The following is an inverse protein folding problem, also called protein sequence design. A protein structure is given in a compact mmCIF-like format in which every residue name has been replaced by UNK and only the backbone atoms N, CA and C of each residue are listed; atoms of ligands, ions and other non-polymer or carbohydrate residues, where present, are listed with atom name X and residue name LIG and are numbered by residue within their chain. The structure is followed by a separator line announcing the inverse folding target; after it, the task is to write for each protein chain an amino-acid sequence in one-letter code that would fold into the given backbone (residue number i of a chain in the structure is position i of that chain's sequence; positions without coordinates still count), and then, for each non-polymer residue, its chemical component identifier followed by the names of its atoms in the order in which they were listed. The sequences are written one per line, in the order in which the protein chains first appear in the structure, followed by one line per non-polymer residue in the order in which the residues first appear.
data_IF_432505488391
#
_entry.id   IF_432505488391
#
_cell.length_a   1.000
_cell.length_b   1.000
_cell.length_c   1.000
_cell.angle_alpha   90.00
_cell.angle_beta   90.00
_cell.angle_gamma   90.00
#
_symmetry.space_group_name_H-M   'P 1'
#
loop_
_entity.id
_entity.type
_entity.pdbx_description
1 polymer ?
#
# COMPACT_ATOMS: atom_id res chain seq x y z
N UNK A 1 2.41 11.59 16.64
CA UNK A 1 1.51 11.04 16.96
C UNK A 1 2.38 9.27 16.60
N UNK A 2 2.24 9.48 15.01
CA UNK A 2 2.72 7.88 14.87
C UNK A 2 3.76 7.08 15.55
N UNK A 3 5.25 8.33 15.53
CA UNK A 3 5.93 7.38 16.28
C UNK A 3 6.02 6.87 17.80
N UNK A 4 5.03 8.37 18.92
CA UNK A 4 4.65 7.85 20.26
C UNK A 4 3.72 6.77 20.59
N UNK A 5 2.85 6.38 19.18
CA UNK A 5 1.74 5.51 19.41
C UNK A 5 2.46 4.01 18.72
N UNK A 6 3.63 3.79 18.17
CA UNK A 6 4.17 2.67 17.41
C UNK A 6 3.01 2.21 15.96
N UNK A 7 2.13 3.13 15.42
CA UNK A 7 1.10 3.06 14.40
C UNK A 7 2.01 2.64 13.60
N UNK A 8 2.90 2.98 13.36
CA UNK A 8 3.61 2.56 11.91
C UNK A 8 4.87 1.61 12.40
N UNK A 9 5.29 0.76 12.27
CA UNK A 9 6.81 -0.10 12.43
C UNK A 9 7.13 -0.72 11.18
N UNK A 10 8.68 -0.64 11.23
CA UNK A 10 9.37 -1.54 10.31
C UNK A 10 9.89 -0.36 9.15
N UNK A 11 9.53 1.13 8.98
CA UNK A 11 10.11 2.22 8.36
C UNK A 11 11.72 1.69 8.27
N UNK A 12 11.96 1.96 6.90
CA UNK A 12 13.42 2.21 6.38
C UNK A 12 13.59 3.02 7.18
N UNK A 13 13.48 4.29 6.48
CA UNK A 13 13.77 5.99 7.05
C UNK A 13 12.57 6.97 7.26
N UNK A 14 12.72 6.64 9.09
CA UNK A 14 11.48 7.70 9.29
C UNK A 14 11.38 8.94 8.52
N UNK A 15 12.87 9.57 8.88
CA UNK A 15 13.13 10.80 8.77
C UNK A 15 12.32 11.53 7.21
N UNK A 16 12.86 10.59 6.26
CA UNK A 16 12.40 10.43 5.14
C UNK A 16 10.47 10.45 4.66
N UNK A 17 10.50 9.02 5.44
CA UNK A 17 8.91 9.06 4.66
C UNK A 17 7.91 9.40 5.71
N UNK A 18 8.50 9.97 7.16
CA UNK A 18 7.22 11.40 7.72
C UNK A 18 7.13 12.52 6.84
N UNK A 19 5.93 13.01 6.27
CA UNK A 19 5.34 13.83 5.40
C UNK A 19 4.68 15.19 6.76
N UNK A 20 4.36 15.79 6.01
CA UNK A 20 3.37 16.76 6.85
C UNK A 20 1.79 16.35 6.91
N UNK A 21 1.34 15.58 5.97
CA UNK A 21 0.18 15.05 5.96
C UNK A 21 -0.16 13.76 6.45
N UNK A 22 0.79 12.89 6.45
CA UNK A 22 0.74 11.62 6.16
C UNK A 22 2.34 10.36 6.46
N UNK A 23 2.34 9.45 5.83
CA UNK A 23 3.66 8.76 6.06
C UNK A 23 3.72 8.55 4.26
N UNK A 24 4.83 7.83 4.32
CA UNK A 24 5.25 7.30 2.75
C UNK A 24 5.37 6.25 2.45
N UNK A 25 4.38 4.87 2.42
CA UNK A 25 4.70 3.95 2.39
C UNK A 25 5.93 3.11 1.48
N UNK A 26 6.85 2.32 1.80
CA UNK A 26 7.65 2.08 0.48
C UNK A 26 7.26 0.36 -0.06
N UNK A 27 7.64 0.12 -1.05
CA UNK A 27 7.70 -1.02 -1.84
C UNK A 27 8.21 -2.45 -1.43
N UNK A 28 7.40 -3.20 -1.06
CA UNK A 28 8.09 -4.52 -0.52
C UNK A 28 8.19 -5.98 -1.83
N UNK A 29 7.14 -5.84 -2.35
CA UNK A 29 6.89 -7.04 -3.07
C UNK A 29 6.30 -6.94 -4.14
N UNK A 30 6.15 -7.17 -5.46
CA UNK A 30 5.08 -6.87 -6.59
C UNK A 30 5.22 -8.43 -7.31
N UNK A 31 4.02 -8.64 -7.58
CA UNK A 31 2.89 -9.96 -8.04
C UNK A 31 2.48 -9.59 -9.09
N UNK A 32 2.23 -10.74 -9.91
CA UNK A 32 1.65 -10.86 -11.21
C UNK A 32 0.51 -11.12 -10.84
N UNK A 33 -0.78 -10.95 -10.95
CA UNK A 33 -1.98 -12.21 -11.04
C UNK A 33 -2.21 -12.88 -12.33
N UNK A 34 -2.26 -14.17 -11.74
CA UNK A 34 -1.75 -15.32 -12.34
C UNK A 34 -3.06 -16.46 -12.82
N UNK A 35 -4.39 -15.91 -12.10
CA UNK A 35 -5.49 -16.66 -11.95
C UNK A 35 -6.36 -15.55 -12.42
N UNK A 36 -8.14 -15.52 -12.26
CA UNK A 36 -9.24 -14.76 -11.99
C UNK A 36 -9.55 -14.95 -10.74
N UNK A 37 -10.01 -13.70 -10.04
CA UNK A 37 -10.48 -13.61 -8.78
C UNK A 37 -12.08 -14.16 -8.96
N UNK A 38 -12.87 -14.46 -7.92
CA UNK A 38 -14.42 -14.36 -7.87
C UNK A 38 -14.53 -13.45 -6.46
N UNK A 39 -15.70 -12.50 -6.82
CA UNK A 39 -16.24 -11.43 -5.55
C UNK A 39 -17.60 -11.72 -5.48
N UNK A 40 -18.07 -12.46 -4.58
CA UNK A 40 -19.81 -13.11 -4.27
C UNK A 40 -20.13 -12.07 -3.26
N UNK A 41 -21.36 -12.16 -2.61
CA UNK A 41 -21.77 -11.65 -1.97
C UNK A 41 -21.32 -12.15 -0.43
N UNK A 42 -21.55 -13.49 -0.18
CA UNK A 42 -21.28 -13.90 0.58
C UNK A 42 -19.75 -14.62 0.90
N UNK A 43 -19.29 -14.91 -0.52
CA UNK A 43 -17.91 -15.65 -0.56
C UNK A 43 -17.21 -15.12 -1.47
N UNK A 44 -15.67 -15.46 -1.47
CA UNK A 44 -14.64 -14.59 -1.98
C UNK A 44 -13.54 -15.79 -2.68
N UNK A 45 -13.50 -16.00 -3.90
CA UNK A 45 -11.72 -16.58 -4.40
C UNK A 45 -10.60 -16.00 -4.79
N UNK A 46 -9.89 -15.04 -4.09
CA UNK A 46 -8.67 -14.43 -4.25
C UNK A 46 -8.26 -15.08 -5.58
N UNK A 47 -7.23 -14.41 -6.47
CA UNK A 47 -6.40 -15.23 -7.54
C UNK A 47 -4.98 -15.43 -7.19
N UNK A 48 -4.46 -16.42 -7.84
CA UNK A 48 -3.14 -16.89 -7.64
C UNK A 48 -2.34 -15.79 -8.04
N UNK A 49 -1.34 -15.49 -7.15
CA UNK A 49 -0.14 -14.64 -7.28
C UNK A 49 1.11 -15.45 -7.98
N UNK A 50 2.02 -14.38 -8.21
CA UNK A 50 3.29 -14.41 -8.47
C UNK A 50 4.04 -13.87 -8.79
N UNK A 51 5.36 -14.06 -7.83
CA UNK A 51 5.84 -12.51 -7.06
C UNK A 51 7.07 -12.67 -8.57
N UNK A 52 7.42 -11.32 -8.56
CA UNK A 52 8.55 -10.56 -9.62
C UNK A 52 9.47 -10.07 -8.84
N UNK A 53 10.64 -10.99 -8.99
CA UNK A 53 11.88 -10.87 -8.38
C UNK A 53 12.29 -9.09 -9.38
N UNK A 54 12.81 -8.81 -8.54
CA UNK A 54 13.79 -7.42 -8.63
C UNK A 54 14.75 -8.04 -9.46
N UNK A 55 15.75 -7.31 -10.35
CA UNK A 55 17.14 -7.35 -11.04
C UNK A 55 17.99 -6.35 -10.43
N UNK A 56 18.69 -6.88 -9.91
CA UNK A 56 19.77 -5.91 -9.14
C UNK A 56 18.73 -4.92 -8.07
N UNK A 57 17.90 -4.72 -7.58
CA UNK A 57 16.81 -4.25 -6.57
C UNK A 57 15.90 -3.24 -7.14
N UNK A 58 15.87 -3.40 -8.62
CA UNK A 58 14.77 -2.48 -9.62
C UNK A 58 13.88 -3.78 -10.27
N UNK A 59 12.98 -3.28 -10.34
CA UNK A 59 11.97 -4.20 -11.04
C UNK A 59 11.57 -3.18 -11.82
N UNK A 60 12.03 -3.76 -13.22
CA UNK A 60 11.31 -3.63 -14.58
C UNK A 60 9.79 -3.88 -15.05
N UNK A 61 8.49 -3.05 -15.21
CA UNK A 61 7.78 -3.42 -15.06
C UNK A 61 7.00 -2.94 -16.41
N UNK A 62 6.73 -3.97 -17.11
CA UNK A 62 5.94 -3.14 -18.07
C UNK A 62 4.35 -2.40 -17.88
N UNK A 63 3.89 -2.18 -19.27
CA UNK A 63 2.49 -1.62 -18.75
C UNK A 63 1.16 -2.82 -18.15
N UNK A 64 0.68 -2.04 -17.52
CA UNK A 64 -0.25 -3.15 -16.69
C UNK A 64 -0.67 -3.01 -15.17
N UNK A 65 -1.17 -4.23 -14.63
CA UNK A 65 -1.59 -3.86 -13.39
C UNK A 65 -0.72 -5.19 -12.42
N UNK A 66 -0.51 -4.86 -11.50
CA UNK A 66 0.42 -5.44 -11.00
C UNK A 66 -0.32 -5.60 -9.16
N UNK A 67 -0.50 -6.55 -8.73
CA UNK A 67 -0.40 -6.57 -6.85
C UNK A 67 1.44 -6.05 -6.05
N UNK A 68 0.88 -4.91 -5.45
CA UNK A 68 1.94 -4.66 -4.40
C UNK A 68 1.95 -5.08 -2.89
N UNK A 69 2.56 -5.03 -2.25
CA UNK A 69 3.12 -5.18 -0.60
C UNK A 69 3.82 -3.76 0.01
N UNK A 70 3.15 -4.02 0.39
CA UNK A 70 4.10 -2.78 1.73
C UNK A 70 5.20 -3.31 2.47
N UNK A 71 6.18 -2.34 2.92
CA UNK A 71 6.82 -2.89 3.73
C UNK A 71 6.53 -2.65 5.27
N UNK A 72 6.04 -1.58 5.25
CA UNK A 72 5.45 -1.17 6.75
C UNK A 72 4.07 -1.98 7.39
N UNK A 73 4.80 -2.41 8.68
CA UNK A 73 3.62 -2.50 9.64
C UNK A 73 2.10 -1.72 9.98
N UNK A 74 1.64 -1.44 9.64
CA UNK A 74 0.51 -0.43 10.26
C UNK A 74 -0.66 -1.22 11.50
N UNK A 75 -0.44 -0.28 12.13
CA UNK A 75 -1.76 -0.12 13.29
C UNK A 75 -2.61 0.95 13.65
N UNK A 76 -3.53 0.39 12.55
CA UNK A 76 -4.55 1.49 12.99
C UNK A 76 -5.41 1.67 14.18
N UNK A 77 -5.48 2.66 14.90
CA UNK A 77 -6.40 2.40 16.19
C UNK A 77 -7.38 2.76 16.35
N UNK A 78 -8.29 2.37 17.31
CA UNK A 78 -10.09 1.69 16.99
C UNK A 78 -10.45 3.29 16.52
N UNK A 79 -10.25 4.11 17.24
CA UNK A 79 -11.02 5.43 16.71
C UNK A 79 -10.82 6.02 15.45
N UNK A 80 -9.53 5.54 14.58
CA UNK A 80 -9.24 6.10 13.58
C UNK A 80 -9.49 5.30 12.11
N UNK A 81 -9.66 5.73 10.99
CA UNK A 81 -9.61 5.23 9.83
C UNK A 81 -7.92 5.78 9.02
N UNK A 82 -7.65 4.87 8.04
CA UNK A 82 -6.14 5.33 7.02
C UNK A 82 -6.83 5.24 5.47
N UNK A 83 -5.97 5.89 4.51
CA UNK A 83 -6.14 6.13 3.18
C UNK A 83 -5.59 5.87 2.40
N UNK A 84 -4.90 5.84 1.56
CA UNK A 84 -3.71 5.93 0.67
C UNK A 84 -3.66 6.42 -0.83
N UNK A 85 -3.11 7.52 -0.75
CA UNK A 85 -2.66 8.24 -2.00
C UNK A 85 -1.77 7.87 -3.19
N UNK A 86 -1.66 7.84 -3.99
CA UNK A 86 0.00 7.58 -4.49
C UNK A 86 0.38 9.07 -4.00
N UNK A 87 1.83 8.96 -4.29
CA UNK A 87 2.86 9.97 -4.29
C UNK A 87 2.74 10.26 -5.57
N UNK A 88 3.46 12.05 -5.51
CA UNK A 88 3.22 12.88 -6.97
C UNK A 88 4.42 12.32 -7.81
N UNK A 89 5.45 12.05 -7.32
CA UNK A 89 6.32 11.29 -7.83
C UNK A 89 6.23 10.54 -8.77
N UNK A 90 5.46 8.85 -8.35
CA UNK A 90 4.52 8.10 -9.00
C UNK A 90 3.57 8.32 -10.33
N UNK A 91 2.50 9.49 -10.16
CA UNK A 91 1.95 9.93 -11.00
C UNK A 91 2.87 10.49 -11.96
N UNK A 92 3.79 11.41 -12.22
CA UNK A 92 4.37 11.93 -12.97
C UNK A 92 5.50 10.77 -14.03
N UNK A 93 5.16 10.00 -13.33
CA UNK A 93 6.35 8.36 -13.98
C UNK A 93 4.99 8.00 -15.11
N UNK A 94 3.11 7.82 -14.65
CA UNK A 94 2.31 7.45 -15.54
C UNK A 94 2.11 6.30 -15.16
N UNK A 95 2.05 6.22 -13.08
CA UNK A 95 1.49 5.40 -12.65
C UNK A 95 0.93 5.93 -11.07
N UNK A 96 -0.04 4.78 -10.64
CA UNK A 96 -0.85 5.08 -9.79
C UNK A 96 -0.56 3.42 -9.06
N UNK A 97 -0.92 3.74 -7.62
CA UNK A 97 -1.70 3.24 -6.50
C UNK A 97 -3.05 3.13 -6.26
N UNK A 98 -3.92 2.23 -5.86
CA UNK A 98 -5.17 2.06 -5.59
C UNK A 98 -4.72 1.16 -4.27
N UNK A 99 -5.86 1.90 -2.71
CA UNK A 99 -5.90 0.91 -1.79
C UNK A 99 -7.64 1.32 -1.09
N UNK A 100 -8.14 0.27 -0.78
CA UNK A 100 -8.99 0.48 0.09
C UNK A 100 -8.68 0.86 1.28
N UNK A 101 -9.64 1.11 2.02
CA UNK A 101 -10.00 1.62 3.45
C UNK A 101 -8.74 0.88 4.66
N UNK A 102 -8.15 1.49 5.33
CA UNK A 102 -7.45 0.92 6.63
C UNK A 102 -8.58 1.02 7.95
N UNK A 103 -9.13 -0.05 8.33
CA UNK A 103 -10.10 -0.32 9.21
C UNK A 103 -9.55 0.55 10.67
N UNK A 104 -10.78 0.92 11.47
CA UNK A 104 -9.61 0.62 12.82
C UNK A 104 -9.57 -0.34 13.98
N UNK A 105 -8.38 -0.70 13.99
CA UNK A 105 -8.04 -1.63 14.59
C UNK A 105 -7.30 -2.21 13.72
N UNK A 106 -6.98 -2.51 12.48
CA UNK A 106 -6.49 -3.33 11.58
C UNK A 106 -5.01 -3.11 12.07
N UNK A 107 -4.17 -4.47 11.88
CA UNK A 107 -2.61 -4.58 12.23
C UNK A 107 -2.48 -5.45 11.06
N UNK A 108 -1.30 -4.79 10.59
CA UNK A 108 -0.98 -5.70 8.77
C UNK A 108 0.22 -4.83 8.19
N UNK A 109 0.64 -5.68 6.83
CA UNK A 109 1.30 -4.50 6.15
C UNK A 109 -0.03 -4.62 4.87
N UNK A 110 -0.19 -3.36 4.79
CA UNK A 110 -0.77 -2.79 3.63
C UNK A 110 -0.52 -4.04 2.21
N UNK A 111 -1.71 -3.93 1.76
CA UNK A 111 -1.52 -4.20 0.01
C UNK A 111 -2.33 -2.79 -0.96
N UNK A 112 -2.08 -3.29 -2.12
CA UNK A 112 -2.69 -2.81 -3.44
C UNK A 112 -2.61 -3.02 -4.85
N UNK A 113 -3.34 -2.21 -5.23
CA UNK A 113 -2.85 -2.32 -7.23
C UNK A 113 -1.91 -1.07 -7.23
N UNK A 114 -0.81 -1.64 -7.71
CA UNK A 114 -0.01 -0.83 -8.72
C UNK A 114 -0.58 -0.67 -10.08
N UNK A 115 -0.65 0.27 -10.89
CA UNK A 115 -1.31 0.12 -12.01
C UNK A 115 -0.28 1.09 -12.57
N UNK A 116 0.46 0.85 -14.21
CA UNK A 116 1.49 1.04 -14.78
C UNK A 116 0.95 1.34 -15.94
N UNK A 117 0.26 2.92 -16.19
CA UNK A 117 -0.47 3.76 -17.59
C UNK A 117 0.82 3.80 -18.41
N UNK A 118 1.90 3.88 -17.74
CA UNK A 118 3.02 4.61 -18.81
C UNK A 118 3.34 3.29 -19.82
N UNK A 119 3.08 3.40 -21.34
CA UNK A 119 3.42 2.29 -22.18
C UNK A 119 4.74 2.04 -22.44
N UNK A 120 5.67 2.55 -22.06
CA UNK A 120 7.08 2.82 -21.71
C UNK A 120 7.63 1.72 -20.83
N UNK A 121 6.63 1.66 -19.69
CA UNK A 121 6.75 0.57 -17.92
C UNK A 121 7.25 2.14 -17.46
N UNK A 122 7.48 1.24 -16.33
CA UNK A 122 8.11 1.81 -14.80
C UNK A 122 9.80 0.95 -14.28
N UNK A 123 10.18 1.75 -14.06
CA UNK A 123 11.49 1.32 -13.42
C UNK A 123 11.47 1.77 -11.73
N UNK A 124 11.08 0.89 -10.40
CA UNK A 124 10.81 0.93 -9.58
C UNK A 124 12.19 0.34 -8.64
N UNK A 125 12.53 0.96 -8.17
CA UNK A 125 13.32 0.36 -7.03
C UNK A 125 12.71 -0.28 -6.02
N UNK A 126 13.31 -1.63 -5.24
CA UNK A 126 12.98 -2.08 -4.22
C UNK A 126 12.93 -1.02 -2.92
N UNK A 127 11.81 -0.74 -2.10
CA UNK A 127 11.89 -0.19 -1.35
C UNK A 127 11.38 1.63 -1.38
N UNK A 128 11.03 1.67 -2.72
CA UNK A 128 10.69 3.27 -3.10
C UNK A 128 9.41 3.57 -2.20
N UNK A 129 9.59 5.10 -1.95
CA UNK A 129 8.32 5.34 -1.66
C UNK A 129 7.43 5.32 -2.46
N UNK A 130 6.08 4.95 -3.01
CA UNK A 130 4.88 4.83 -3.47
C UNK A 130 3.31 5.50 -3.31
N UNK A 131 3.53 5.31 -2.24
CA UNK A 131 1.77 6.00 -1.96
C UNK A 131 1.89 6.68 -0.11
N UNK A 132 1.42 7.90 -0.26
CA UNK A 132 0.91 8.27 1.66
C UNK A 132 -0.33 7.57 2.24
N UNK A 133 -0.18 7.26 3.28
CA UNK A 133 -1.00 6.81 4.04
C UNK A 133 -0.76 8.29 4.93
N UNK A 134 -2.33 8.33 4.91
CA UNK A 134 -3.36 9.74 5.70
C UNK A 134 -4.34 8.90 6.90
N UNK A 135 -3.93 9.38 8.02
CA UNK A 135 -5.10 9.00 9.23
C UNK A 135 -6.36 9.87 9.31
N UNK A 136 -7.29 9.62 9.29
CA UNK A 136 -8.37 10.35 9.81
C UNK A 136 -8.93 10.09 11.13
N UNK A 137 -8.98 10.68 12.48
CA UNK A 137 -9.92 10.47 13.29
C UNK A 137 -10.99 10.64 13.41
N UNK A 138 -11.89 9.40 13.86
CA UNK A 138 -13.42 9.44 13.94
C UNK A 138 -14.27 10.42 14.94
N UNK A 139 -15.00 10.99 14.96
CA UNK A 139 -15.72 11.59 15.98
C UNK A 139 -16.52 11.00 16.84
N UNK A 140 -16.48 9.14 16.68
CA UNK A 140 -16.67 8.13 17.96
C UNK A 140 -16.13 7.08 17.42
N UNK A 141 -15.88 6.68 18.28
CA UNK A 141 -15.30 4.89 18.14
C UNK A 141 -16.58 4.37 17.62
N UNK A 142 -16.39 3.00 16.67
CA UNK A 142 -17.25 2.54 15.72
C UNK A 142 -17.14 0.79 17.07
N UNK A 143 -18.67 0.51 16.80
CA UNK A 143 -18.90 -0.56 17.56
C UNK A 143 -18.29 -1.56 17.11
N UNK A 144 -17.97 -1.56 15.79
CA UNK A 144 -16.67 -2.69 15.38
C UNK A 144 -15.79 -2.45 15.30
N UNK A 145 -14.81 -2.84 15.44
CA UNK A 145 -13.62 -2.76 15.08
C UNK A 145 -13.00 -3.77 13.73
N UNK A 146 -11.81 -3.39 13.31
CA UNK A 146 -11.15 -4.61 12.49
C UNK A 146 -11.01 -6.29 13.30
N UNK A 147 -11.60 -7.22 12.72
CA UNK A 147 -11.57 -8.44 13.31
C UNK A 147 -11.08 -9.57 12.51
#
# INVERSE_FOLDING_TARGET
LINELGIIRGSRDLGIQLQPAGFDLSASEIHRYVSRGFVGFRSKRLPKYEIIEPKDGVWYLGQGVYRIVYNEVVSVPDDTIGFCLPRSTLLRCGATVYCAFWDPGYIGRGEGILHVLNPNGLELEVGARVAQLVFIKLIEKPSKTYS
#
